data_IF_979935627259
#
_entry.id   IF_979935627259
#
_cell.length_a   1.000
_cell.length_b   1.000
_cell.length_c   1.000
_cell.angle_alpha   90.00
_cell.angle_beta   90.00
_cell.angle_gamma   90.00
#
_symmetry.space_group_name_H-M   'P 1'
#
loop_
_entity.id
_entity.type
_entity.pdbx_description
1 polymer ?
#
# COMPACT_ATOMS: atom_id res chain seq x y z
N UNK A 1 3.12 37.94 6.69
CA UNK A 1 2.57 36.64 7.42
C UNK A 1 1.75 36.20 6.38
N UNK A 2 1.46 36.68 5.44
CA UNK A 2 0.55 35.80 4.58
C UNK A 2 0.94 34.77 3.13
N UNK A 3 2.31 34.47 3.29
CA UNK A 3 3.13 33.96 2.45
C UNK A 3 2.99 32.25 2.15
N UNK A 4 2.44 31.74 3.32
CA UNK A 4 2.36 30.28 3.39
C UNK A 4 0.59 29.53 2.25
N UNK A 5 -0.27 30.24 1.86
CA UNK A 5 -1.33 29.95 1.14
C UNK A 5 -1.61 30.11 -0.10
N UNK A 6 -0.35 30.12 -0.68
CA UNK A 6 -0.15 30.22 -2.61
C UNK A 6 0.20 29.10 -3.01
N UNK A 7 0.33 28.12 -2.59
CA UNK A 7 0.91 26.53 -3.06
C UNK A 7 -0.37 25.59 -3.54
N UNK A 8 -1.30 26.71 -4.57
CA UNK A 8 -1.78 25.07 -5.14
C UNK A 8 -2.93 24.67 -5.50
N UNK A 9 -3.84 24.74 -6.58
CA UNK A 9 -4.97 23.93 -7.06
C UNK A 9 -4.49 22.27 -6.70
N UNK A 10 -2.97 22.12 -6.64
CA UNK A 10 -2.13 20.95 -6.35
C UNK A 10 -2.49 20.39 -5.44
N UNK A 11 -3.05 21.14 -4.15
CA UNK A 11 -3.10 21.39 -2.84
C UNK A 11 -4.49 20.64 -2.16
N UNK A 12 -6.03 20.38 -3.17
CA UNK A 12 -7.00 19.59 -1.95
C UNK A 12 -6.73 18.66 -1.58
N UNK A 13 -5.41 18.12 -1.71
CA UNK A 13 -4.70 16.71 -1.07
C UNK A 13 -4.63 16.66 0.36
N UNK A 14 -5.52 17.45 0.82
CA UNK A 14 -4.99 17.90 2.94
C UNK A 14 -6.63 18.56 2.80
N UNK A 15 -7.37 18.43 2.48
CA UNK A 15 -8.90 18.90 2.73
C UNK A 15 -8.44 20.28 1.92
N UNK A 16 -7.64 20.87 1.31
CA UNK A 16 -7.84 22.25 0.31
C UNK A 16 -8.98 22.52 -0.33
N UNK A 17 -9.91 23.44 -0.33
CA UNK A 17 -10.73 23.95 -1.68
C UNK A 17 -10.27 24.33 -2.51
N UNK A 18 -10.24 24.05 -3.86
CA UNK A 18 -9.82 24.90 -5.13
C UNK A 18 -10.48 25.93 -5.56
N UNK A 19 -11.76 25.57 -5.00
CA UNK A 19 -12.97 26.46 -5.08
C UNK A 19 -12.33 28.04 -4.62
N UNK A 20 -11.61 28.16 -3.39
CA UNK A 20 -11.22 29.14 -2.56
C UNK A 20 -10.25 30.32 -3.78
N UNK A 21 -9.59 29.18 -4.51
CA UNK A 21 -8.86 29.86 -5.53
C UNK A 21 -9.39 29.73 -6.79
N UNK A 22 -10.33 29.25 -7.49
CA UNK A 22 -10.66 29.59 -8.43
C UNK A 22 -11.39 30.90 -8.12
N UNK A 23 -12.19 31.24 -6.71
CA UNK A 23 -13.40 32.37 -6.42
C UNK A 23 -12.61 33.37 -6.33
N UNK A 24 -11.32 33.30 -5.98
CA UNK A 24 -10.47 34.50 -5.82
C UNK A 24 -10.43 35.41 -6.32
N UNK A 25 -10.40 35.48 -8.38
CA UNK A 25 -10.47 36.88 -8.75
C UNK A 25 -12.06 37.34 -8.71
N UNK A 26 -12.79 36.70 -8.15
CA UNK A 26 -14.42 37.44 -8.09
C UNK A 26 -14.38 37.58 -7.17
N UNK A 27 -13.82 37.06 -5.76
CA UNK A 27 -13.58 37.97 -4.11
C UNK A 27 -12.84 39.16 -4.25
N UNK A 28 -12.13 38.85 -4.72
CA UNK A 28 -11.17 40.43 -4.72
C UNK A 28 -10.32 40.69 -6.01
N UNK A 29 -11.39 41.70 -7.07
CA UNK A 29 -11.19 42.25 -8.36
C UNK A 29 -10.18 43.09 -8.59
N UNK A 30 -9.72 43.74 -7.95
CA UNK A 30 -8.50 44.26 -7.98
C UNK A 30 -6.86 43.60 -7.43
N UNK A 31 -6.97 42.88 -7.40
CA UNK A 31 -5.32 41.48 -6.63
C UNK A 31 -5.11 41.20 -8.37
N UNK A 32 -3.88 41.47 -8.32
CA UNK A 32 -3.03 41.19 -9.67
C UNK A 32 -2.78 39.45 -9.80
N UNK A 33 -3.15 39.08 -11.35
CA UNK A 33 -2.76 37.90 -11.40
C UNK A 33 -1.57 37.06 -12.06
N UNK A 34 -0.59 36.73 -11.40
CA UNK A 34 0.52 36.28 -12.39
C UNK A 34 0.64 34.49 -13.11
N UNK A 35 0.44 34.22 -14.06
CA UNK A 35 0.64 33.00 -14.35
C UNK A 35 1.60 32.17 -14.91
N UNK A 36 2.07 31.06 -13.95
CA UNK A 36 3.44 30.56 -14.09
C UNK A 36 3.15 29.71 -15.40
N UNK A 37 3.45 29.66 -16.70
CA UNK A 37 3.12 29.08 -17.73
C UNK A 37 4.51 28.02 -18.25
N UNK A 38 5.84 28.21 -17.40
CA UNK A 38 6.82 27.65 -17.78
C UNK A 38 7.33 26.79 -16.94
N UNK A 39 7.78 24.99 -17.13
CA UNK A 39 8.17 24.31 -16.88
C UNK A 39 9.42 23.85 -16.73
N UNK A 40 10.18 24.14 -15.56
CA UNK A 40 11.71 24.48 -15.77
C UNK A 40 12.07 22.61 -15.40
N UNK A 41 11.64 22.49 -15.06
CA UNK A 41 11.60 20.36 -14.74
C UNK A 41 12.27 19.09 -15.65
N UNK A 42 10.73 18.98 -16.14
CA UNK A 42 10.76 17.74 -16.75
C UNK A 42 10.81 18.05 -18.59
N UNK A 43 10.89 16.61 -19.37
CA UNK A 43 11.19 17.16 -20.46
C UNK A 43 9.52 17.05 -21.63
N UNK A 44 9.77 17.82 -22.53
CA UNK A 44 8.70 18.03 -23.67
C UNK A 44 7.59 16.68 -23.38
N UNK A 45 8.10 15.98 -23.76
CA UNK A 45 6.98 14.64 -23.83
C UNK A 45 6.28 14.59 -22.31
N UNK A 46 7.06 14.64 -21.11
CA UNK A 46 6.35 14.33 -19.75
C UNK A 46 5.36 15.38 -19.59
N UNK A 47 5.59 17.07 -19.68
CA UNK A 47 5.03 17.94 -19.87
C UNK A 47 3.83 17.73 -20.97
N UNK A 48 3.78 17.35 -21.90
CA UNK A 48 2.50 17.07 -22.89
C UNK A 48 1.97 15.94 -22.23
N UNK A 49 2.27 14.62 -22.22
CA UNK A 49 1.49 14.25 -21.36
C UNK A 49 0.42 14.34 -20.25
N UNK A 50 1.50 14.81 -18.83
CA UNK A 50 0.44 15.56 -18.04
C UNK A 50 -0.36 16.38 -18.06
N UNK A 51 -0.30 17.31 -19.31
CA UNK A 51 -1.03 18.55 -19.40
C UNK A 51 -2.37 17.09 -20.27
N UNK A 52 -2.20 16.36 -21.18
CA UNK A 52 -3.54 15.42 -21.91
C UNK A 52 -4.13 15.14 -20.46
N UNK A 53 -3.69 14.65 -19.37
CA UNK A 53 -4.16 14.17 -18.45
C UNK A 53 -5.08 15.10 -17.44
N UNK A 54 -4.63 16.03 -17.41
CA UNK A 54 -5.16 17.40 -16.21
C UNK A 54 -5.96 17.86 -16.72
N UNK A 55 -6.23 17.75 -18.30
CA UNK A 55 -7.36 18.74 -19.21
C UNK A 55 -8.46 18.00 -18.56
N UNK A 56 -8.72 17.10 -18.65
CA UNK A 56 -9.86 15.96 -18.41
C UNK A 56 -10.97 16.58 -16.75
N UNK A 57 -9.95 17.36 -16.23
CA UNK A 57 -10.41 17.86 -14.97
C UNK A 57 -11.08 19.27 -15.49
N UNK A 58 -12.32 19.76 -15.21
CA UNK A 58 -13.39 20.66 -15.22
C UNK A 58 -12.99 21.70 -14.12
N UNK A 59 -12.79 21.55 -13.36
CA UNK A 59 -12.52 22.54 -12.23
C UNK A 59 -10.80 22.62 -11.65
N UNK A 60 -10.51 23.31 -13.10
CA UNK A 60 -9.52 24.34 -12.84
C UNK A 60 -9.02 25.12 -13.73
N UNK A 61 -8.02 25.73 -13.58
CA UNK A 61 -7.73 27.16 -14.50
C UNK A 61 -7.32 26.46 -15.69
N UNK A 62 -7.43 27.04 -16.77
CA UNK A 62 -7.07 27.25 -18.31
C UNK A 62 -5.77 27.54 -18.12
N UNK A 63 -4.51 26.78 -18.37
CA UNK A 63 -2.84 27.43 -18.99
C UNK A 63 -2.36 26.32 -19.84
N UNK A 64 -1.46 26.81 -20.76
CA UNK A 64 -0.75 25.71 -21.72
C UNK A 64 0.38 26.31 -21.07
N UNK A 65 0.90 24.90 -20.51
CA UNK A 65 2.05 25.08 -19.60
C UNK A 65 3.46 24.05 -20.73
N UNK A 66 4.43 24.95 -20.95
CA UNK A 66 5.71 24.76 -21.88
C UNK A 66 6.57 24.65 -21.12
N UNK A 67 7.54 24.36 -21.95
CA UNK A 67 8.82 23.76 -21.72
C UNK A 67 10.07 24.10 -22.67
N UNK A 68 11.42 24.23 -22.22
CA UNK A 68 12.62 24.81 -23.21
C UNK A 68 13.88 23.60 -22.74
N UNK A 69 12.97 22.48 -21.84
CA UNK A 69 13.89 21.33 -21.81
C UNK A 69 13.83 20.93 -23.51
N UNK A 70 14.83 19.76 -23.57
CA UNK A 70 14.45 18.85 -24.57
C UNK A 70 13.50 17.84 -24.74
N UNK A 71 12.89 17.47 -25.91
CA UNK A 71 11.94 16.72 -25.95
C UNK A 71 12.23 15.11 -24.80
N UNK A 72 13.22 14.45 -25.29
CA UNK A 72 13.11 13.61 -24.26
C UNK A 72 12.93 12.33 -24.10
N UNK A 73 13.09 11.27 -23.78
CA UNK A 73 12.17 9.70 -23.92
C UNK A 73 11.03 10.10 -23.96
N UNK A 74 10.08 9.72 -24.72
CA UNK A 74 8.60 9.12 -24.71
C UNK A 74 8.55 8.51 -23.50
N UNK A 75 6.75 9.37 -22.72
CA UNK A 75 6.58 8.71 -21.87
C UNK A 75 6.17 7.00 -21.87
N UNK A 76 6.53 5.67 -21.27
CA UNK A 76 6.52 4.70 -20.99
C UNK A 76 5.01 3.88 -20.23
N UNK A 77 4.36 2.90 -21.58
CA UNK A 77 3.04 2.22 -20.21
C UNK A 77 3.97 0.81 -20.38
N UNK A 78 3.59 0.21 -19.43
CA UNK A 78 4.42 -1.03 -19.71
C UNK A 78 3.20 -1.72 -18.85
N UNK A 79 2.62 -3.12 -19.19
CA UNK A 79 1.44 -4.25 -18.56
C UNK A 79 2.48 -5.32 -18.01
N UNK A 80 2.22 -5.71 -16.71
CA UNK A 80 2.65 -7.26 -16.54
C UNK A 80 1.60 -7.83 -15.61
N UNK A 81 1.77 -9.23 -15.45
CA UNK A 81 1.28 -10.09 -15.36
C UNK A 81 0.92 -9.91 -13.84
N UNK A 82 1.37 -9.48 -12.76
CA UNK A 82 1.09 -9.45 -11.49
C UNK A 82 2.11 -8.21 -10.57
N UNK A 83 2.07 -7.89 -9.67
CA UNK A 83 3.10 -6.68 -8.77
C UNK A 83 4.32 -7.38 -8.89
N UNK A 84 4.37 -8.66 -8.87
CA UNK A 84 5.92 -8.94 -8.12
C UNK A 84 6.65 -9.29 -9.51
N UNK A 85 5.86 -9.91 -10.42
CA UNK A 85 6.48 -9.53 -11.63
C UNK A 85 7.05 -7.86 -12.20
N UNK A 86 6.14 -7.18 -11.71
CA UNK A 86 6.59 -5.69 -11.89
C UNK A 86 7.47 -5.26 -11.51
N UNK A 87 7.79 -5.57 -10.44
CA UNK A 87 8.95 -5.18 -9.48
C UNK A 87 10.23 -5.86 -9.62
N UNK A 88 10.38 -6.95 -10.32
CA UNK A 88 11.22 -7.55 -10.58
C UNK A 88 11.77 -6.83 -11.68
N UNK A 89 10.78 -6.97 -13.35
CA UNK A 89 11.04 -5.82 -14.20
C UNK A 89 11.73 -4.93 -13.90
N UNK A 90 11.46 -3.96 -12.70
CA UNK A 90 11.59 -2.28 -12.35
C UNK A 90 12.92 -2.67 -11.46
N UNK A 91 13.50 -3.35 -10.76
CA UNK A 91 14.45 -3.63 -10.35
C UNK A 91 15.30 -3.94 -11.28
N UNK A 92 15.24 -4.68 -12.49
CA UNK A 92 16.63 -4.83 -13.48
C UNK A 92 16.53 -3.62 -14.02
N UNK A 93 15.68 -3.02 -14.35
CA UNK A 93 15.95 -1.24 -14.99
C UNK A 93 16.51 -0.60 -14.06
N UNK A 94 16.44 -0.74 -12.89
CA UNK A 94 17.36 0.72 -12.13
C UNK A 94 18.36 -0.05 -11.59
N UNK A 95 19.06 -1.59 -11.91
CA UNK A 95 20.06 -1.57 -11.96
C UNK A 95 20.58 -1.48 -13.57
N UNK A 96 20.18 -1.59 -14.56
CA UNK A 96 20.38 -1.04 -16.28
C UNK A 96 20.82 0.17 -15.94
N UNK A 97 19.94 1.09 -15.09
CA UNK A 97 20.08 2.66 -15.08
C UNK A 97 21.33 3.01 -14.45
N UNK A 98 21.40 2.35 -13.36
CA UNK A 98 22.80 2.85 -12.45
C UNK A 98 23.94 2.58 -13.39
N UNK A 99 24.40 1.46 -13.92
CA UNK A 99 25.12 0.82 -14.79
C UNK A 99 25.30 2.29 -15.66
N UNK A 100 23.98 2.55 -16.49
CA UNK A 100 24.04 3.84 -17.26
C UNK A 100 24.27 5.27 -16.95
N UNK A 101 24.73 5.13 -15.58
CA UNK A 101 25.50 6.57 -14.86
C UNK A 101 23.84 7.46 -14.43
N UNK A 102 23.11 6.72 -13.79
CA UNK A 102 22.02 7.60 -13.42
C UNK A 102 21.97 6.90 -12.14
N UNK A 103 22.60 7.74 -10.52
CA UNK A 103 22.51 7.10 -9.89
C UNK A 103 20.91 6.92 -9.22
N UNK A 104 20.70 5.99 -8.24
CA UNK A 104 19.84 5.48 -7.10
C UNK A 104 19.02 6.21 -7.23
N UNK A 105 19.62 7.72 -6.67
CA UNK A 105 19.25 8.21 -5.77
C UNK A 105 18.51 9.44 -6.10
N UNK A 106 18.62 9.49 -8.02
CA UNK A 106 17.79 10.34 -9.40
C UNK A 106 16.64 9.02 -9.25
N UNK A 107 16.54 8.16 -8.90
CA UNK A 107 15.32 7.36 -9.14
C UNK A 107 14.19 7.01 -8.15
N UNK A 108 12.89 6.81 -8.59
CA UNK A 108 11.97 7.06 -7.71
C UNK A 108 10.69 5.82 -7.90
N UNK A 109 10.30 5.37 -7.41
CA UNK A 109 9.29 4.31 -7.26
C UNK A 109 7.90 5.12 -6.23
N UNK A 110 7.32 5.35 -7.04
CA UNK A 110 5.91 5.74 -6.78
C UNK A 110 4.83 5.44 -6.56
N UNK A 111 3.83 4.93 -5.58
CA UNK A 111 2.30 4.29 -5.56
C UNK A 111 1.60 4.84 -4.84
N UNK A 112 0.10 4.47 -5.31
CA UNK A 112 -0.93 5.40 -4.63
C UNK A 112 -0.76 4.42 -3.35
N UNK A 113 -0.65 3.74 -2.64
CA UNK A 113 -0.93 3.07 -1.26
C UNK A 113 0.57 2.79 -0.45
N UNK A 114 0.54 2.62 0.43
CA UNK A 114 1.09 2.21 1.43
C UNK A 114 1.88 0.56 0.68
N UNK A 115 0.58 -0.30 0.42
CA UNK A 115 0.37 -1.70 -0.08
C UNK A 115 1.73 -1.88 -1.07
N UNK A 116 1.57 -0.84 -2.15
CA UNK A 116 2.32 -1.36 -3.45
C UNK A 116 3.54 -1.26 -2.85
N UNK A 117 3.89 -0.20 -1.87
CA UNK A 117 5.65 0.04 -1.39
C UNK A 117 6.12 -0.95 -0.92
N UNK A 118 5.41 -2.12 -0.08
CA UNK A 118 5.99 -3.30 0.90
C UNK A 118 5.90 -4.09 -0.79
N UNK A 119 5.64 -4.00 -1.37
CA UNK A 119 5.77 -5.40 -2.54
C UNK A 119 7.20 -5.24 -2.84
N UNK A 120 7.50 -3.60 -3.36
CA UNK A 120 8.16 -2.99 -3.62
C UNK A 120 9.78 -3.08 -2.68
N UNK A 121 9.62 -2.59 -1.69
CA UNK A 121 10.38 -2.77 -0.40
C UNK A 121 11.48 -4.31 -0.39
N UNK A 122 10.22 -5.68 -0.56
CA UNK A 122 10.85 -6.91 -0.25
C UNK A 122 11.41 -7.31 -2.07
N UNK A 123 10.95 -6.43 -3.20
CA UNK A 123 11.97 -7.39 -3.71
C UNK A 123 13.33 -6.56 -3.85
N UNK A 124 13.32 -4.70 -3.83
CA UNK A 124 14.52 -4.36 -3.58
C UNK A 124 15.62 -4.52 -2.74
N UNK A 125 15.13 -5.55 -1.57
CA UNK A 125 15.78 -6.12 -0.88
C UNK A 125 16.74 -7.28 -1.33
N UNK A 126 15.45 -8.31 -1.55
CA UNK A 126 15.88 -9.52 -2.30
C UNK A 126 17.02 -9.29 -3.47
N UNK A 127 16.66 -8.35 -4.58
CA UNK A 127 17.66 -7.90 -5.70
C UNK A 127 19.25 -7.04 -4.74
N UNK A 128 19.25 -6.66 -3.27
CA UNK A 128 20.13 -5.27 -2.90
C UNK A 128 20.37 -4.37 -3.25
N UNK A 129 18.93 -4.00 -3.56
CA UNK A 129 19.26 -2.67 -4.29
C UNK A 129 19.13 -1.49 -3.07
N UNK A 130 20.18 -0.37 -2.93
CA UNK A 130 19.47 0.18 -1.97
C UNK A 130 18.54 1.02 -2.12
N UNK A 131 17.55 1.20 -0.92
CA UNK A 131 16.56 1.98 -1.53
C UNK A 131 16.39 3.43 0.23
N UNK A 132 15.36 4.08 -0.15
CA UNK A 132 15.15 5.19 1.11
C UNK A 132 13.82 5.10 0.84
N UNK A 133 13.22 5.68 2.08
CA UNK A 133 11.51 5.54 2.21
C UNK A 133 11.34 7.29 2.77
N UNK A 134 9.98 7.73 2.52
CA UNK A 134 9.83 9.00 2.23
C UNK A 134 9.14 9.27 4.20
N UNK A 135 7.97 8.26 3.94
CA UNK A 135 7.36 8.29 5.23
C UNK A 135 7.55 6.83 6.11
N UNK A 136 7.16 6.77 7.51
CA UNK A 136 7.43 5.30 8.19
C UNK A 136 6.06 4.52 7.01
N UNK A 137 6.25 3.43 7.01
CA UNK A 137 5.37 2.27 6.49
C UNK A 137 4.59 1.86 7.73
N UNK A 138 3.37 1.90 7.53
CA UNK A 138 2.69 0.86 8.87
C UNK A 138 3.33 -0.22 8.57
N UNK A 139 3.91 -0.46 9.48
CA UNK A 139 4.57 -2.31 9.23
C UNK A 139 2.73 -3.48 9.33
N UNK A 140 3.14 -3.88 8.55
CA UNK A 140 1.76 -5.10 8.28
C UNK A 140 1.53 -5.86 9.33
N UNK A 141 2.77 -6.03 10.06
CA UNK A 141 2.81 -7.19 11.29
C UNK A 141 2.77 -6.99 12.26
N UNK A 142 2.51 -5.61 12.46
CA UNK A 142 2.19 -4.73 13.36
C UNK A 142 1.29 -4.42 13.66
N UNK A 143 -0.27 -4.50 12.81
CA UNK A 143 -1.69 -4.32 12.56
C UNK A 143 -2.20 -5.68 13.67
N UNK A 144 -3.07 -5.41 13.77
CA UNK A 144 -3.64 -6.32 15.04
C UNK A 144 -4.11 -7.46 14.36
N UNK A 145 -4.93 -7.27 13.03
CA UNK A 145 -4.92 -8.37 12.52
C UNK A 145 -3.95 -9.40 11.84
N UNK A 146 -3.00 -9.05 11.88
CA UNK A 146 -1.89 -9.96 11.34
C UNK A 146 -1.05 -10.08 12.59
N UNK A 147 -1.45 -9.84 13.74
CA UNK A 147 -1.05 -10.53 14.95
C UNK A 147 -1.69 -11.51 15.47
N UNK A 148 -3.25 -11.27 15.07
CA UNK A 148 -4.12 -12.49 15.21
C UNK A 148 -3.40 -13.70 14.31
N UNK A 149 -3.63 -13.36 13.31
CA UNK A 149 -3.63 -14.67 12.51
C UNK A 149 -1.77 -15.44 12.90
N UNK A 150 -0.63 -14.47 13.09
CA UNK A 150 0.37 -14.95 13.61
C UNK A 150 0.27 -15.51 14.51
N UNK A 151 -0.75 -15.07 15.30
CA UNK A 151 -0.71 -16.34 16.83
C UNK A 151 -1.69 -17.24 16.86
N UNK A 152 -2.61 -17.71 15.52
CA UNK A 152 -3.36 -18.66 15.24
C UNK A 152 -1.83 -19.78 14.80
N UNK A 153 -0.88 -19.26 14.12
CA UNK A 153 0.29 -19.53 13.10
C UNK A 153 1.35 -20.34 14.48
N UNK A 154 1.16 -19.03 15.84
CA UNK A 154 2.24 -19.80 16.61
C UNK A 154 1.59 -20.96 17.07
N UNK A 155 0.07 -20.76 17.47
CA UNK A 155 -0.51 -21.84 18.56
C UNK A 155 -0.18 -23.42 17.54
N UNK A 156 -0.18 -23.07 16.27
CA UNK A 156 -0.44 -24.52 15.26
C UNK A 156 1.44 -25.02 15.16
N UNK A 157 2.09 -23.92 15.74
CA UNK A 157 3.83 -24.86 15.90
C UNK A 157 3.88 -24.99 17.28
N UNK A 158 2.72 -25.23 18.36
CA UNK A 158 3.41 -25.77 19.54
C UNK A 158 2.99 -25.06 20.24
N UNK A 159 2.58 -23.43 20.33
CA UNK A 159 2.98 -22.41 21.30
C UNK A 159 1.63 -23.11 22.34
N UNK A 160 1.57 -22.94 23.55
CA UNK A 160 0.69 -23.09 24.45
C UNK A 160 0.41 -22.08 25.68
N UNK A 161 0.88 -20.86 25.50
CA UNK A 161 1.19 -19.57 25.99
C UNK A 161 -0.25 -19.03 26.43
N UNK A 162 -0.95 -18.53 27.44
CA UNK A 162 -1.93 -18.41 28.12
C UNK A 162 -2.34 -16.84 27.43
N UNK A 163 -1.26 -16.05 27.22
CA UNK A 163 -1.18 -14.63 26.34
C UNK A 163 -1.93 -14.95 25.06
N UNK A 164 -1.48 -15.98 24.15
CA UNK A 164 -1.57 -16.08 22.75
C UNK A 164 -2.78 -16.45 22.89
N UNK A 165 -3.44 -17.75 23.68
CA UNK A 165 -4.94 -18.26 23.31
C UNK A 165 -5.90 -17.00 23.74
N UNK A 166 -5.47 -16.08 24.63
CA UNK A 166 -6.51 -15.04 25.29
C UNK A 166 -6.44 -13.82 23.76
N UNK A 167 -5.62 -13.88 22.87
CA UNK A 167 -5.69 -13.09 21.99
C UNK A 167 -7.04 -13.28 20.80
N UNK A 168 -6.92 -14.85 20.42
CA UNK A 168 -7.85 -15.21 19.59
C UNK A 168 -8.90 -16.63 20.11
N UNK A 169 -9.28 -16.72 21.40
CA UNK A 169 -10.20 -17.48 21.61
C UNK A 169 -11.19 -17.00 21.47
N UNK A 170 -12.01 -15.82 21.25
CA UNK A 170 -12.79 -15.41 20.83
C UNK A 170 -12.77 -14.09 19.31
N UNK A 171 -12.11 -14.67 18.73
CA UNK A 171 -11.80 -14.00 17.40
C UNK A 171 -11.21 -15.08 16.41
N UNK A 172 -12.59 -15.50 15.68
CA UNK A 172 -14.07 -15.45 16.02
C UNK A 172 -14.93 -15.59 17.69
N UNK A 173 -15.45 -15.26 17.88
CA UNK A 173 -16.28 -15.55 18.97
C UNK A 173 -16.88 -17.10 19.39
N UNK A 174 -16.16 -17.27 20.24
CA UNK A 174 -16.37 -18.72 20.82
C UNK A 174 -17.46 -18.72 21.95
N UNK A 175 -16.91 -17.37 22.41
CA UNK A 175 -17.84 -17.04 24.20
C UNK A 175 -17.49 -17.92 25.38
N UNK A 176 -16.03 -18.19 25.10
CA UNK A 176 -14.92 -18.75 26.21
C UNK A 176 -14.78 -17.60 27.32
N UNK A 177 -15.22 -17.86 28.31
CA UNK A 177 -14.59 -16.66 29.48
C UNK A 177 -13.30 -17.06 29.98
N UNK A 178 -12.97 -15.71 30.06
CA UNK A 178 -11.21 -15.62 30.29
C UNK A 178 -10.82 -16.84 31.77
N UNK A 179 -11.71 -16.58 32.61
CA UNK A 179 -11.62 -17.44 34.14
C UNK A 179 -11.33 -18.73 33.64
N UNK A 180 -11.72 -19.52 32.01
CA UNK A 180 -11.36 -21.04 31.63
C UNK A 180 -9.70 -21.07 31.30
N UNK A 181 -9.00 -19.92 31.49
CA UNK A 181 -7.72 -19.70 31.36
C UNK A 181 -6.99 -19.32 32.43
N UNK A 182 -6.74 -20.23 33.58
CA UNK A 182 -6.08 -19.50 34.98
C UNK A 182 -4.70 -19.91 34.69
N UNK A 183 -3.94 -21.13 34.06
CA UNK A 183 -2.65 -21.40 34.10
C UNK A 183 -1.90 -20.35 32.92
N UNK A 184 -0.42 -20.36 33.11
CA UNK A 184 0.28 -19.78 32.26
C UNK A 184 0.49 -20.35 31.04
N UNK A 185 -0.30 -21.93 31.03
CA UNK A 185 0.37 -23.05 29.93
C UNK A 185 -1.65 -23.71 29.71
N UNK A 186 -2.01 -23.36 28.30
CA UNK A 186 -3.13 -23.64 28.56
C UNK A 186 -3.45 -25.44 27.84
N UNK A 187 -4.10 -25.90 28.90
CA UNK A 187 -4.18 -27.60 28.16
C UNK A 187 -5.96 -27.24 27.64
N UNK A 188 -5.72 -27.85 26.42
CA UNK A 188 -7.45 -28.82 26.14
C UNK A 188 -8.15 -29.17 26.77
N UNK A 189 -7.53 -30.85 27.14
CA UNK A 189 -8.57 -31.07 28.47
C UNK A 189 -8.71 -30.15 29.76
N UNK A 190 -8.04 -29.49 29.64
CA UNK A 190 -8.33 -28.40 31.18
C UNK A 190 -9.46 -27.46 31.12
N UNK A 191 -9.18 -27.05 29.49
CA UNK A 191 -10.48 -26.50 28.99
C UNK A 191 -12.10 -27.05 28.96
N UNK A 192 -11.91 -28.69 28.37
CA UNK A 192 -12.67 -29.17 28.12
C UNK A 192 -13.27 -29.54 29.48
N UNK A 193 -12.53 -29.95 30.67
CA UNK A 193 -13.15 -29.98 32.09
C UNK A 193 -14.13 -29.04 32.88
N UNK A 194 -13.20 -27.70 32.57
CA UNK A 194 -14.13 -26.49 33.04
C UNK A 194 -15.38 -26.37 32.37
N UNK A 195 -15.91 -26.21 30.97
CA UNK A 195 -16.91 -26.78 30.53
C UNK A 195 -17.61 -28.10 30.54
N UNK A 196 -17.21 -28.87 31.18
CA UNK A 196 -18.21 -30.14 31.01
C UNK A 196 -19.43 -30.31 31.34
N UNK A 197 -20.05 -29.74 31.94
CA UNK A 197 -21.57 -29.58 31.67
C UNK A 197 -22.39 -28.70 30.73
N UNK A 198 -21.10 -27.74 29.97
CA UNK A 198 -21.86 -27.36 28.74
C UNK A 198 -21.48 -27.77 27.28
N UNK A 199 -22.04 -29.09 26.85
CA UNK A 199 -21.84 -30.06 25.71
C UNK A 199 -21.57 -28.51 24.30
N UNK A 200 -22.21 -27.82 23.79
CA UNK A 200 -21.86 -26.45 22.80
C UNK A 200 -20.67 -25.93 23.20
N UNK A 201 -20.01 -26.32 24.23
CA UNK A 201 -18.96 -25.46 24.67
C UNK A 201 -17.78 -26.31 24.32
N UNK A 202 -17.91 -27.28 24.77
CA UNK A 202 -17.10 -28.63 24.31
C UNK A 202 -16.69 -28.62 22.98
N UNK A 203 -17.95 -28.81 22.10
CA UNK A 203 -17.65 -28.90 20.34
C UNK A 203 -17.02 -27.69 20.68
N UNK A 204 -17.03 -26.13 20.87
CA UNK A 204 -16.40 -25.29 20.47
C UNK A 204 -14.51 -25.05 20.70
N UNK A 205 -14.58 -25.79 21.64
CA UNK A 205 -12.93 -25.78 21.81
C UNK A 205 -12.52 -27.28 21.36
N UNK A 206 -12.86 -28.41 21.22
CA UNK A 206 -12.56 -29.34 20.09
C UNK A 206 -12.82 -28.72 18.89
N UNK A 207 -13.46 -27.94 18.27
CA UNK A 207 -13.29 -27.41 16.81
C UNK A 207 -12.09 -26.42 16.86
N UNK A 208 -11.50 -25.89 17.58
CA UNK A 208 -10.65 -25.00 17.94
C UNK A 208 -8.95 -25.98 17.77
N UNK A 209 -9.35 -26.85 18.53
CA UNK A 209 -8.16 -27.76 18.65
C UNK A 209 -7.87 -28.37 17.03
N UNK A 210 -8.59 -29.04 16.81
CA UNK A 210 -8.68 -29.72 15.49
C UNK A 210 -8.67 -28.31 14.65
N UNK A 211 -8.61 -27.34 14.59
CA UNK A 211 -8.37 -25.85 13.66
C UNK A 211 -7.27 -25.89 13.43
N UNK A 212 -6.38 -25.74 15.06
CA UNK A 212 -5.29 -25.23 15.21
C UNK A 212 -4.37 -26.72 14.28
N UNK A 213 -4.41 -27.93 14.38
CA UNK A 213 -4.38 -29.25 14.22
C UNK A 213 -4.03 -28.96 12.76
N UNK A 214 -5.29 -28.38 12.39
CA UNK A 214 -5.06 -28.63 10.67
C UNK A 214 -4.19 -27.75 10.50
N UNK A 215 -4.03 -26.69 10.71
CA UNK A 215 -2.59 -25.72 10.41
C UNK A 215 -1.14 -26.16 10.56
N UNK A 216 -1.32 -26.94 11.14
CA UNK A 216 0.26 -27.51 11.48
C UNK A 216 0.51 -28.16 9.90
N UNK A 217 -0.16 -28.78 9.07
CA UNK A 217 -0.36 -29.27 8.10
C UNK A 217 -0.18 -28.72 6.72
N UNK A 218 -0.29 -27.27 6.57
CA UNK A 218 -0.74 -26.27 5.66
C UNK A 218 0.39 -25.28 5.07
N UNK A 219 0.32 -25.30 4.01
CA UNK A 219 1.51 -24.19 3.28
C UNK A 219 1.04 -23.12 4.14
N UNK A 220 2.11 -21.75 4.28
CA UNK A 220 1.45 -20.22 5.00
C UNK A 220 0.29 -20.00 4.16
N UNK A 221 0.37 -20.45 2.76
CA UNK A 221 -0.53 -19.31 2.21
C UNK A 221 -1.99 -20.25 2.56
N UNK A 222 -1.64 -21.45 2.12
CA UNK A 222 -3.18 -22.21 2.73
C UNK A 222 -3.38 -22.31 4.50
N UNK A 223 -2.44 -21.70 5.39
CA UNK A 223 -3.29 -21.64 6.36
C UNK A 223 -3.76 -20.15 6.63
N UNK A 224 -3.20 -19.41 5.86
CA UNK A 224 -3.77 -17.76 5.93
C UNK A 224 -5.50 -17.81 5.51
N UNK A 225 -5.56 -18.81 4.46
CA UNK A 225 -6.92 -19.33 3.67
C UNK A 225 -7.71 -20.04 4.62
N UNK A 226 -7.32 -21.15 5.67
CA UNK A 226 -8.03 -21.38 6.17
C UNK A 226 -8.55 -20.79 7.39
N UNK A 227 -7.31 -19.98 7.83
CA UNK A 227 -8.18 -19.02 9.09
C UNK A 227 -9.17 -17.93 8.15
N UNK A 228 -8.83 -17.15 7.44
CA UNK A 228 -9.92 -16.52 7.04
C UNK A 228 -11.28 -17.39 6.61
N UNK A 229 -11.28 -18.07 6.06
CA UNK A 229 -12.69 -18.55 5.61
C UNK A 229 -13.14 -19.86 6.50
N UNK A 230 -12.50 -20.95 6.07
CA UNK A 230 -12.93 -22.07 7.13
C UNK A 230 -13.28 -22.05 8.89
N UNK A 231 -12.05 -21.32 9.74
CA UNK A 231 -11.85 -20.67 10.91
C UNK A 231 -13.34 -19.53 10.92
N UNK A 232 -13.37 -19.09 10.21
CA UNK A 232 -14.34 -17.93 9.91
C UNK A 232 -14.00 -16.64 10.23
N UNK A 233 -12.47 -16.09 10.13
CA UNK A 233 -11.54 -15.26 10.96
C UNK A 233 -12.32 -14.00 9.86
N UNK A 234 -12.59 -13.82 8.75
CA UNK A 234 -12.78 -12.84 7.74
C UNK A 234 -13.97 -12.06 7.98
N UNK A 235 -15.58 -13.25 8.50
CA UNK A 235 -16.58 -12.81 8.32
C UNK A 235 -16.50 -12.03 10.27
N UNK A 236 -15.85 -12.40 11.20
CA UNK A 236 -15.62 -11.80 12.36
C UNK A 236 -14.88 -10.59 12.57
N UNK A 237 -14.08 -9.93 11.00
CA UNK A 237 -13.16 -9.01 10.79
C UNK A 237 -14.60 -7.74 10.33
N UNK A 238 -15.82 -8.24 9.15
CA UNK A 238 -16.47 -7.92 8.85
C UNK A 238 -17.94 -7.82 10.10
N UNK A 239 -18.25 -8.11 10.79
CA UNK A 239 -18.89 -7.75 11.66
C UNK A 239 -18.50 -6.62 12.67
N UNK A 240 -17.33 -6.93 12.78
CA UNK A 240 -16.36 -5.83 13.92
C UNK A 240 -16.02 -4.56 13.12
N UNK A 241 -16.19 -4.62 11.69
CA UNK A 241 -16.63 -3.11 10.76
C UNK A 241 -17.60 -2.82 10.99
N UNK A 242 -18.61 -3.56 10.86
CA UNK A 242 -19.92 -3.04 11.10
C UNK A 242 -20.53 -2.96 12.44
N UNK A 243 -19.76 -3.65 13.82
CA UNK A 243 -19.87 -2.73 15.10
C UNK A 243 -19.64 -1.35 14.88
N UNK A 244 -18.42 -1.33 14.69
CA UNK A 244 -17.37 -0.04 14.95
C UNK A 244 -17.26 1.06 13.66
N UNK A 245 -18.60 0.81 12.78
CA UNK A 245 -18.46 1.88 11.59
C UNK A 245 -17.54 2.25 10.72
N UNK A 246 -16.32 1.41 10.87
CA UNK A 246 -15.38 1.25 10.06
C UNK A 246 -15.36 1.30 8.96
N UNK A 247 -14.54 0.63 7.96
CA UNK A 247 -14.51 1.04 6.06
C UNK A 247 -14.42 -0.54 6.13
N UNK A 248 -15.04 -1.24 5.47
CA UNK A 248 -14.83 -2.79 5.25
C UNK A 248 -13.76 -2.73 4.73
N UNK A 249 -13.74 -2.35 3.57
CA UNK A 249 -11.79 -2.72 2.24
C UNK A 249 -10.65 -2.16 2.97
N UNK A 250 -10.77 -1.36 4.44
CA UNK A 250 -9.09 -0.84 4.84
C UNK A 250 -9.06 -2.01 5.69
N UNK A 251 -9.67 -3.11 6.46
CA UNK A 251 -9.45 -3.90 7.36
C UNK A 251 -9.36 -5.59 6.32
N UNK A 252 -10.00 -5.95 5.32
CA UNK A 252 -10.09 -6.76 4.36
C UNK A 252 -8.85 -6.85 3.70
N UNK A 253 -8.91 -5.24 2.81
CA UNK A 253 -7.15 -5.28 2.53
C UNK A 253 -5.89 -5.93 3.47
N UNK A 254 -5.86 -5.61 4.53
CA UNK A 254 -4.91 -6.24 5.44
C UNK A 254 -4.42 -7.63 5.14
N UNK A 255 -5.83 -8.31 5.63
CA UNK A 255 -6.10 -9.97 4.99
C UNK A 255 -5.27 -10.30 3.63
N UNK A 256 -5.92 -9.52 2.86
CA UNK A 256 -5.36 -10.06 1.54
C UNK A 256 -4.35 -9.62 1.20
N UNK A 257 -3.12 -8.84 1.91
CA UNK A 257 -1.98 -8.15 2.14
C UNK A 257 -1.08 -9.64 2.67
N UNK A 258 -1.40 -10.32 3.62
CA UNK A 258 -1.03 -11.10 4.41
C UNK A 258 -1.52 -12.55 3.96
N UNK A 259 -2.11 -12.68 3.01
CA UNK A 259 -2.52 -13.89 1.83
C UNK A 259 -1.32 -14.00 1.18
N UNK A 260 -1.30 -12.85 0.49
CA UNK A 260 0.00 -12.35 -0.96
C UNK A 260 1.35 -12.28 -0.14
N UNK A 261 1.47 -12.12 0.80
CA UNK A 261 2.75 -11.98 1.99
C UNK A 261 3.33 -13.77 1.72
N UNK A 262 1.95 -14.53 2.62
CA UNK A 262 2.17 -15.97 2.50
C UNK A 262 2.95 -16.46 1.59
N UNK A 263 2.37 -16.13 0.10
CA UNK A 263 2.54 -17.17 -1.08
C UNK A 263 3.98 -17.70 -1.79
N UNK A 264 4.90 -16.48 -1.00
CA UNK A 264 6.44 -16.89 -1.04
C UNK A 264 6.95 -17.36 -0.33
N UNK A 265 6.06 -17.76 1.10
CA UNK A 265 6.71 -18.34 2.00
C UNK A 265 6.54 -20.02 1.72
N UNK A 266 7.57 -20.78 2.08
CA UNK A 266 7.71 -22.45 2.04
C UNK A 266 7.49 -23.19 3.27
N UNK A 267 7.40 -22.76 4.53
CA UNK A 267 6.51 -22.97 5.72
C UNK A 267 6.53 -22.06 6.68
N UNK A 268 6.15 -21.94 7.74
CA UNK A 268 5.23 -21.02 8.63
C UNK A 268 6.24 -20.79 9.35
N UNK A 269 7.61 -21.37 9.86
CA UNK A 269 8.83 -21.25 10.34
C UNK A 269 9.56 -20.37 9.26
N UNK A 270 10.17 -20.60 8.10
CA UNK A 270 10.39 -19.75 7.48
C UNK A 270 9.76 -18.16 7.12
N UNK A 271 8.35 -18.52 7.45
CA UNK A 271 7.72 -17.42 7.57
C UNK A 271 8.10 -16.15 8.68
N UNK A 272 8.10 -16.79 9.88
CA UNK A 272 8.31 -15.99 11.02
C UNK A 272 10.14 -15.69 10.63
N UNK A 273 10.95 -15.96 10.29
CA UNK A 273 12.26 -15.85 9.75
C UNK A 273 12.24 -14.38 9.15
N UNK A 274 11.65 -14.84 7.75
CA UNK A 274 11.20 -13.52 7.44
C UNK A 274 10.65 -12.05 7.76
N UNK A 275 10.02 -12.27 8.63
CA UNK A 275 8.77 -11.27 9.08
C UNK A 275 10.33 -10.54 9.94
N UNK A 276 10.55 -11.26 11.18
CA UNK A 276 11.97 -10.95 11.60
C UNK A 276 12.97 -9.96 11.12
N UNK A 277 13.60 -10.59 9.83
CA UNK A 277 14.39 -10.06 9.33
C UNK A 277 14.04 -8.76 8.70
N UNK A 278 12.63 -8.63 7.83
CA UNK A 278 12.10 -7.56 7.42
C UNK A 278 11.80 -6.71 8.44
N UNK A 279 11.18 -6.85 9.30
CA UNK A 279 11.13 -5.65 10.79
C UNK A 279 12.79 -5.01 11.24
N UNK A 280 13.44 -5.95 11.30
CA UNK A 280 14.66 -5.88 11.60
C UNK A 280 15.17 -4.70 10.83
N UNK A 281 15.30 -4.79 9.08
CA UNK A 281 15.73 -4.28 8.41
C UNK A 281 14.60 -2.55 7.89
N UNK A 282 13.70 -2.66 8.20
CA UNK A 282 13.11 -1.40 8.50
C UNK A 282 13.40 -0.55 9.40
N UNK A 283 13.89 -1.40 10.76
CA UNK A 283 13.64 -0.35 11.84
C UNK A 283 15.76 0.20 11.89
N UNK A 284 16.73 -0.34 10.75
CA UNK A 284 17.69 -0.03 10.74
C UNK A 284 17.21 1.27 9.41
N UNK A 285 17.08 0.82 8.40
CA UNK A 285 16.40 2.02 7.40
C UNK A 285 15.82 3.69 8.26
N UNK A 286 15.05 3.16 9.23
CA UNK A 286 14.46 4.53 9.96
C UNK A 286 15.03 4.76 10.97
N UNK A 287 16.47 4.20 11.28
CA UNK A 287 17.26 4.77 12.18
C UNK A 287 18.40 5.65 11.31
N UNK A 288 18.49 4.82 10.43
CA UNK A 288 19.69 5.22 8.56
C UNK A 288 19.17 6.86 8.43
N UNK A 289 17.80 6.91 8.17
CA UNK A 289 16.97 7.79 7.40
C UNK A 289 17.82 9.79 8.09
N UNK A 290 18.30 9.49 9.02
CA UNK A 290 18.81 10.52 9.81
C UNK A 290 20.24 10.90 9.42
N UNK A 291 20.94 10.11 8.73
CA UNK A 291 22.54 9.71 7.90
C UNK A 291 22.30 10.00 6.57
N UNK A 292 21.91 9.33 5.82
CA UNK A 292 22.38 9.51 4.23
C UNK A 292 21.26 8.93 3.67
N UNK A 293 21.19 10.23 2.34
CA UNK A 293 19.84 9.95 1.75
C UNK A 293 20.48 8.85 0.22
N UNK A 294 20.81 7.87 0.44
CA UNK A 294 21.57 6.92 -0.38
C UNK A 294 20.36 6.15 -0.96
N UNK A 295 20.51 5.85 -2.09
CA UNK A 295 19.47 5.05 -2.58
C UNK A 295 18.05 5.04 -3.41
N UNK A 296 17.22 4.30 -4.44
CA UNK A 296 16.23 4.37 -4.92
C UNK A 296 14.83 5.02 -3.89
N UNK A 297 14.31 5.98 -4.11
CA UNK A 297 12.86 6.93 -3.52
C UNK A 297 11.76 5.92 -3.21
N UNK A 298 11.16 5.03 -2.40
CA UNK A 298 10.48 4.47 -2.58
C UNK A 298 9.27 5.37 -1.24
N UNK A 299 8.00 6.10 -2.17
CA UNK A 299 7.45 6.69 -1.62
C UNK A 299 5.82 6.51 -1.97
N UNK A 300 4.69 6.76 -1.33
CA UNK A 300 3.38 7.10 -1.71
C UNK A 300 3.14 8.66 -2.08
N UNK A 301 2.10 8.54 -3.75
CA UNK A 301 2.19 9.68 -4.54
C UNK A 301 2.02 11.07 -3.61
N UNK A 302 1.23 10.72 -2.46
CA UNK A 302 0.84 12.07 -1.03
C UNK A 302 2.15 12.44 -0.73
N UNK A 303 3.06 12.10 -0.58
CA UNK A 303 4.72 12.34 -0.27
C UNK A 303 5.62 13.09 -1.27
N UNK A 304 5.47 12.36 -2.02
CA UNK A 304 6.32 12.65 -3.35
C UNK A 304 6.37 14.32 -3.43
N UNK A 305 5.36 15.00 -3.04
CA UNK A 305 5.40 16.51 -3.23
C UNK A 305 6.88 17.22 -2.62
N UNK A 306 7.12 17.84 -3.66
CA UNK A 306 8.24 19.05 -3.59
C UNK A 306 9.63 18.47 -4.10
N UNK A 307 9.39 16.98 -4.23
CA UNK A 307 10.88 16.46 -4.75
C UNK A 307 10.31 15.95 -6.12
N UNK A 308 11.73 15.66 -6.89
CA UNK A 308 12.37 15.71 -8.69
C UNK A 308 13.23 14.58 -8.47
N UNK A 309 13.20 13.82 -9.94
CA UNK A 309 13.86 12.76 -9.91
C UNK A 309 14.28 13.03 -11.44
N UNK A 310 15.13 11.98 -12.40
CA UNK A 310 15.46 12.17 -13.10
C UNK A 310 14.62 10.94 -13.90
N UNK A 311 14.62 9.60 -13.27
CA UNK A 311 13.54 8.74 -13.70
C UNK A 311 12.92 8.47 -12.41
N UNK A 312 11.60 8.01 -13.44
CA UNK A 312 10.39 8.08 -12.57
C UNK A 312 9.38 6.66 -12.52
N UNK A 313 9.39 6.04 -11.41
CA UNK A 313 8.20 5.13 -11.92
C UNK A 313 6.57 5.12 -11.43
N UNK A 314 5.76 5.13 -11.96
CA UNK A 314 4.38 5.16 -11.20
C UNK A 314 3.51 3.65 -11.24
N UNK A 315 3.76 2.97 -9.80
CA UNK A 315 3.21 1.78 -10.07
C UNK A 315 2.26 1.49 -9.28
N UNK A 316 1.21 -0.24 -10.01
CA UNK A 316 -0.06 -0.22 -9.74
C UNK A 316 -1.08 0.79 -10.36
N UNK A 317 -0.76 1.24 -11.35
CA UNK A 317 -1.27 1.88 -12.14
C UNK A 317 -2.78 0.88 -12.56
N UNK A 318 -3.65 0.94 -11.79
CA UNK A 318 -5.13 0.10 -12.14
C UNK A 318 -6.05 0.43 -11.34
N UNK A 319 -7.63 0.26 -12.08
CA UNK A 319 -8.72 0.72 -11.33
C UNK A 319 -8.49 0.57 -10.20
N UNK A 320 -9.36 0.96 -9.56
CA UNK A 320 -9.63 0.71 -7.80
C UNK A 320 -8.54 0.92 -7.08
N UNK A 321 -6.65 0.99 -7.38
CA UNK A 321 -5.75 1.68 -7.11
C UNK A 321 -5.51 2.63 -7.41
N UNK A 322 -5.45 2.88 -8.84
CA UNK A 322 -5.56 4.62 -8.65
C UNK A 322 -6.30 4.71 -10.84
N UNK A 323 -7.22 5.53 -10.32
CA UNK A 323 -8.29 6.56 -9.06
C UNK A 323 -8.52 4.83 -8.06
N UNK A 324 -8.49 5.83 -6.98
CA UNK A 324 -8.85 5.04 -5.80
C UNK A 324 -9.92 4.36 -5.93
N UNK A 325 -10.48 3.08 -5.38
CA UNK A 325 -11.60 2.80 -5.69
C UNK A 325 -12.95 3.42 -4.53
N UNK A 326 -12.61 4.40 -3.94
CA UNK A 326 -13.51 4.72 -3.40
C UNK A 326 -13.78 6.48 -3.94
N UNK A 327 -12.93 6.52 -5.47
CA UNK A 327 -13.06 8.08 -5.82
C UNK A 327 -14.76 7.94 -6.85
N UNK A 328 -15.50 7.26 -6.58
CA UNK A 328 -16.62 7.25 -6.93
C UNK A 328 -17.36 8.71 -8.02
N UNK A 329 -17.16 9.75 -6.97
CA UNK A 329 -17.87 11.19 -7.39
C UNK A 329 -16.77 11.61 -8.29
N UNK A 330 -17.68 12.54 -9.40
CA UNK A 330 -16.42 13.06 -10.32
C UNK A 330 -15.84 14.42 -9.81
N UNK A 331 -15.66 14.50 -8.74
CA UNK A 331 -14.92 15.60 -8.22
C UNK A 331 -13.63 14.93 -7.34
N UNK A 332 -13.94 13.40 -6.86
CA UNK A 332 -12.86 12.59 -6.09
C UNK A 332 -11.85 11.84 -7.40
N UNK A 333 -12.81 11.86 -8.08
CA UNK A 333 -11.77 11.54 -9.36
C UNK A 333 -10.86 12.11 -10.19
N UNK A 334 -11.50 13.41 -10.18
CA UNK A 334 -10.48 14.86 -10.34
C UNK A 334 -9.52 15.04 -9.82
N UNK A 335 -9.55 14.73 -8.16
CA UNK A 335 -8.38 14.90 -7.34
C UNK A 335 -7.71 13.33 -7.17
N UNK A 336 -8.35 12.59 -7.59
CA UNK A 336 -7.35 11.08 -8.08
C UNK A 336 -6.04 11.65 -9.23
N UNK A 337 -7.14 12.25 -9.86
CA UNK A 337 -6.31 12.78 -11.48
C UNK A 337 -4.94 13.77 -11.01
N UNK A 338 -5.52 14.55 -10.15
CA UNK A 338 -4.25 15.48 -9.32
C UNK A 338 -3.37 15.12 -9.08
N UNK A 339 -3.73 14.20 -8.46
CA UNK A 339 -2.75 13.17 -7.75
C UNK A 339 -1.52 12.35 -8.49
N UNK A 340 -2.71 11.92 -9.67
CA UNK A 340 -1.51 11.31 -10.73
C UNK A 340 -0.83 12.13 -11.32
N UNK A 341 -1.23 13.28 -11.97
CA UNK A 341 -0.39 14.47 -12.38
C UNK A 341 0.96 15.03 -11.41
N UNK A 342 0.68 15.02 -10.39
CA UNK A 342 1.87 15.57 -9.25
C UNK A 342 2.39 14.41 -9.22
N UNK A 343 2.29 13.06 -9.61
CA UNK A 343 3.46 12.17 -9.63
C UNK A 343 4.26 12.34 -11.16
N UNK A 344 3.30 12.01 -12.39
CA UNK A 344 3.44 12.14 -13.56
C UNK A 344 4.97 13.40 -13.27
N UNK A 345 4.35 14.48 -12.93
CA UNK A 345 5.63 15.53 -12.84
C UNK A 345 6.71 15.70 -11.91
N UNK A 346 6.59 14.47 -11.04
CA UNK A 346 7.90 14.83 -10.65
C UNK A 346 9.22 14.13 -11.43
N UNK A 347 9.20 13.18 -12.56
CA UNK A 347 9.79 12.84 -13.57
C UNK A 347 10.49 14.43 -14.24
N UNK A 348 12.18 14.11 -14.07
CA UNK A 348 13.04 15.21 -15.05
C UNK A 348 12.96 14.63 -16.27
N UNK A 349 13.42 13.55 -16.64
CA UNK A 349 13.90 12.68 -17.79
C UNK A 349 13.00 12.11 -18.22
N UNK A 350 12.96 10.59 -17.30
CA UNK A 350 12.17 9.69 -18.05
C UNK A 350 11.05 9.54 -16.82
N UNK A 351 9.42 8.71 -17.49
CA UNK A 351 8.36 8.57 -16.92
C UNK A 351 7.83 6.91 -17.58
N UNK A 352 8.04 6.46 -16.59
CA UNK A 352 7.42 4.77 -17.06
C UNK A 352 5.90 4.90 -16.02
N UNK A 353 4.73 4.18 -16.59
CA UNK A 353 3.20 4.33 -15.87
C UNK A 353 3.47 2.66 -16.13
N UNK A 354 3.24 1.86 -15.10
CA UNK A 354 3.14 0.69 -14.87
C UNK A 354 1.72 -0.24 -14.16
N UNK A 355 0.98 -0.60 -14.55
CA UNK A 355 -0.07 -1.37 -14.70
C UNK A 355 -0.16 -3.04 -14.17
N UNK A 356 -0.77 -3.76 -13.76
CA UNK A 356 -0.69 -5.08 -13.82
C UNK A 356 -1.85 -5.96 -14.55
N UNK A 357 -1.92 -7.40 -14.70
CA UNK A 357 -3.01 -7.81 -15.32
C UNK A 357 -4.39 -8.70 -14.26
N UNK A 358 -3.25 -8.96 -13.02
CA UNK A 358 -3.70 -9.75 -12.01
C UNK A 358 -3.18 -9.15 -10.68
N UNK A 359 -4.18 -9.13 -9.44
CA UNK A 359 -4.11 -8.65 -8.56
C UNK A 359 -4.70 -9.61 -7.23
N UNK A 360 -4.20 -10.56 -6.43
CA UNK A 360 -4.53 -11.06 -5.65
C UNK A 360 -5.39 -12.78 -6.07
N UNK A 361 -5.03 -12.90 -7.13
CA UNK A 361 -5.53 -13.69 -7.78
C UNK A 361 -6.66 -13.50 -8.90
N UNK A 362 -7.06 -12.28 -8.54
CA UNK A 362 -8.24 -11.69 -9.24
C UNK A 362 -7.85 -10.77 -10.63
N UNK A 363 -8.25 -11.22 -11.56
CA UNK A 363 -7.84 -9.69 -12.82
C UNK A 363 -8.30 -8.64 -12.32
N UNK A 364 -7.94 -7.48 -13.04
CA UNK A 364 -8.04 -6.23 -13.15
C UNK A 364 -7.71 -5.59 -13.96
N UNK A 365 -8.24 -4.10 -14.48
CA UNK A 365 -8.22 -3.45 -15.23
C UNK A 365 -6.66 -2.47 -15.37
N UNK A 366 -6.40 -1.79 -16.08
CA UNK A 366 -5.78 -0.91 -16.15
C UNK A 366 -6.25 0.45 -15.81
N UNK A 367 -5.89 1.57 -15.42
CA UNK A 367 -6.65 2.62 -14.94
C UNK A 367 -6.88 3.47 -15.98
N UNK A 368 -7.93 4.01 -16.22
CA UNK A 368 -8.61 4.87 -17.14
C UNK A 368 -7.28 5.93 -17.92
N UNK A 369 -6.85 6.47 -16.52
CA UNK A 369 -6.03 7.66 -16.69
C UNK A 369 -4.68 7.21 -17.85
N UNK A 370 -4.54 6.10 -17.63
CA UNK A 370 -3.20 5.50 -18.83
C UNK A 370 -4.15 6.39 -20.10
N UNK A 371 -5.77 5.60 -20.64
CA UNK A 371 -6.08 6.29 -21.82
C UNK A 371 -5.95 7.56 -21.82
N UNK A 372 -5.92 8.38 -20.56
CA UNK A 372 -6.04 10.06 -20.67
C UNK A 372 -4.94 10.84 -21.02
N UNK A 373 -3.39 9.65 -20.80
CA UNK A 373 -2.66 10.38 -21.23
C UNK A 373 -1.74 10.06 -22.54
N UNK A 374 -2.92 9.00 -23.28
CA UNK A 374 -2.73 8.86 -24.37
C UNK A 374 -3.40 9.63 -25.37
N UNK A 375 -4.44 9.86 -24.92
CA UNK A 375 -4.99 10.89 -26.24
C UNK A 375 -4.67 12.27 -25.76
#
# INVERSE_FOLDING_TARGET
YRRQRQMCIRDRFRGARPEIMLNFPKDYPGAAQVVLDKNYRSTEFIVKRSQCLIHHNKKRYEKAISTNNEKGAPVAIRGYKNPREEMRAVAEELREAEKNGCPYEEMALLFRTNLGCRTAIEELMEAQIPFQMRDALPDLYDHWIAKDLLTYLNLAMGSRKRGEFLKIANRPNRYLSRDAFEEATVSFDALLEYYEEKDWMCQRIRKLEQDITTLTHLSPFGAVNYIRYAIGYEQYVKEYVAYRHLKEDDLISVLDELQEAAKSQKSIEGWFAHIEEYQQKMKEKQKQRAESAEGVMVSTLHSVKGLEYDKVYLLDVNEGVMPYQKAVLAEAIEEERRMFYVGMTRARKELTLCYVEERFEKKVEPSRFLDEVIQ
#
